data_IF_516327444603
#
_entry.id   IF_516327444603
#
_cell.length_a   1.000
_cell.length_b   1.000
_cell.length_c   1.000
_cell.angle_alpha   90.00
_cell.angle_beta   90.00
_cell.angle_gamma   90.00
#
_symmetry.space_group_name_H-M   'P 1'
#
loop_
_entity.id
_entity.type
_entity.pdbx_description
1 polymer ?
#
# COMPACT_ATOMS: atom_id res chain seq x y z
N UNK A 1 -63.44 -15.07 -47.55
CA UNK A 1 -62.07 -14.81 -47.54
C UNK A 1 -62.14 -14.36 -45.96
N UNK A 2 -61.53 -14.98 -45.22
CA UNK A 2 -60.78 -14.65 -43.74
C UNK A 2 -59.68 -14.99 -43.47
N UNK A 3 -58.47 -13.48 -43.46
CA UNK A 3 -57.41 -13.79 -42.86
C UNK A 3 -56.55 -13.80 -41.62
N UNK A 4 -56.28 -14.95 -41.05
CA UNK A 4 -55.54 -15.37 -39.66
C UNK A 4 -54.37 -14.68 -39.80
N UNK A 5 -54.26 -13.71 -38.96
CA UNK A 5 -52.72 -12.91 -38.72
C UNK A 5 -51.68 -14.34 -37.96
N UNK A 6 -50.50 -14.12 -38.76
CA UNK A 6 -49.19 -15.49 -38.46
C UNK A 6 -49.24 -14.87 -36.84
N UNK A 7 -48.78 -15.14 -35.87
CA UNK A 7 -48.26 -14.51 -34.97
C UNK A 7 -46.74 -15.45 -35.18
N UNK A 8 -45.95 -14.63 -35.31
CA UNK A 8 -43.87 -14.41 -34.94
C UNK A 8 -43.43 -14.20 -33.42
N UNK A 9 -43.48 -15.59 -33.19
CA UNK A 9 -43.12 -15.66 -31.47
C UNK A 9 -41.23 -15.74 -31.96
N UNK A 10 -40.36 -14.54 -31.86
CA UNK A 10 -39.28 -14.88 -31.89
C UNK A 10 -38.73 -15.07 -30.35
N UNK A 11 -38.13 -15.87 -29.71
CA UNK A 11 -37.45 -16.63 -28.85
C UNK A 11 -36.41 -15.74 -28.80
N UNK A 12 -35.50 -14.84 -28.31
CA UNK A 12 -34.30 -14.41 -28.42
C UNK A 12 -33.92 -15.18 -27.10
N UNK A 13 -33.05 -16.63 -27.00
CA UNK A 13 -32.66 -17.14 -26.17
C UNK A 13 -31.12 -16.49 -26.28
N UNK A 14 -31.56 -15.72 -25.51
CA UNK A 14 -29.82 -14.69 -24.11
C UNK A 14 -29.21 -16.17 -24.01
N UNK A 15 -28.43 -17.11 -24.57
CA UNK A 15 -27.00 -17.51 -24.01
C UNK A 15 -26.09 -16.40 -24.18
N UNK A 16 -26.66 -15.90 -22.70
CA UNK A 16 -25.73 -14.95 -22.16
C UNK A 16 -24.30 -16.24 -22.01
N UNK A 17 -23.06 -16.40 -22.94
CA UNK A 17 -21.90 -16.45 -22.04
C UNK A 17 -21.74 -15.17 -21.37
N UNK A 18 -21.50 -15.56 -20.23
CA UNK A 18 -21.05 -14.46 -18.80
C UNK A 18 -19.99 -14.62 -18.98
N UNK A 19 -19.74 -13.29 -19.84
CA UNK A 19 -18.18 -13.28 -19.83
C UNK A 19 -18.00 -12.46 -18.30
N UNK A 20 -17.46 -13.64 -17.29
CA UNK A 20 -16.99 -13.26 -16.11
C UNK A 20 -15.77 -12.42 -16.22
N UNK A 21 -15.91 -10.88 -15.67
CA UNK A 21 -14.76 -10.23 -15.61
C UNK A 21 -14.14 -10.29 -15.15
N UNK A 22 -13.29 -11.25 -15.24
CA UNK A 22 -11.44 -11.15 -14.33
C UNK A 22 -11.16 -9.54 -14.38
N UNK A 23 -11.45 -9.31 -13.08
CA UNK A 23 -10.64 -8.10 -12.11
C UNK A 23 -9.65 -8.27 -12.57
N UNK A 24 -8.56 -7.96 -13.46
CA UNK A 24 -7.39 -7.91 -13.53
C UNK A 24 -6.83 -6.81 -12.26
N UNK A 25 -5.80 -7.76 -11.86
CA UNK A 25 -5.42 -7.08 -10.86
C UNK A 25 -3.92 -7.12 -11.40
N UNK A 26 -3.32 -5.92 -10.73
CA UNK A 26 -1.91 -5.46 -10.95
C UNK A 26 -1.22 -5.64 -10.04
N UNK A 27 -0.09 -6.56 -9.61
CA UNK A 27 0.81 -6.86 -8.73
C UNK A 27 1.83 -5.74 -8.39
N UNK A 28 1.93 -4.94 -7.55
CA UNK A 28 2.90 -3.97 -7.00
C UNK A 28 4.00 -4.68 -7.02
N UNK A 29 4.09 -5.38 -5.67
CA UNK A 29 5.01 -5.49 -4.95
C UNK A 29 4.22 -7.19 -3.93
N UNK A 30 5.14 -8.24 -4.32
CA UNK A 30 5.07 -9.83 -3.38
C UNK A 30 6.09 -10.14 -2.65
N UNK A 31 7.62 -9.38 -3.14
CA UNK A 31 8.46 -9.40 -2.84
C UNK A 31 9.24 -10.97 -3.02
N UNK A 32 8.97 -11.63 -4.15
CA UNK A 32 9.06 -13.36 -4.29
C UNK A 32 10.48 -12.74 -5.37
N UNK A 33 10.31 -11.77 -5.65
CA UNK A 33 11.63 -11.36 -6.93
C UNK A 33 12.83 -11.34 -6.23
N UNK A 34 12.95 -11.36 -4.89
CA UNK A 34 14.02 -11.12 -4.20
C UNK A 34 14.50 -12.43 -2.77
N UNK A 35 16.17 -12.70 -3.07
CA UNK A 35 16.69 -13.38 -2.55
C UNK A 35 16.68 -13.20 -0.80
N UNK A 36 16.21 -14.36 -0.21
CA UNK A 36 15.53 -14.53 1.37
C UNK A 36 16.54 -13.75 2.02
N UNK A 37 16.64 -13.03 2.92
CA UNK A 37 17.46 -12.34 3.64
C UNK A 37 18.75 -11.15 2.91
N UNK A 38 18.19 -10.88 1.90
CA UNK A 38 18.45 -9.55 1.33
C UNK A 38 17.48 -8.79 1.51
N UNK A 39 17.87 -7.35 0.88
CA UNK A 39 17.58 -6.00 0.79
C UNK A 39 16.48 -6.06 -0.77
N UNK A 40 15.46 -5.80 -0.47
CA UNK A 40 15.02 -5.28 -2.11
C UNK A 40 15.12 -4.28 -2.56
N UNK A 41 16.00 -4.58 -3.27
CA UNK A 41 16.87 -3.81 -4.05
C UNK A 41 16.07 -2.83 -5.16
N UNK A 42 15.05 -3.18 -5.59
CA UNK A 42 14.69 -1.88 -6.52
C UNK A 42 13.27 -1.03 -5.28
N UNK A 43 13.39 -1.28 -3.91
CA UNK A 43 12.99 0.05 -2.88
C UNK A 43 14.28 1.18 -2.57
N UNK A 44 13.75 2.09 -2.54
CA UNK A 44 15.09 2.92 -2.26
C UNK A 44 14.55 3.85 -1.18
N UNK A 45 15.68 4.81 -0.43
CA UNK A 45 15.21 5.32 0.92
C UNK A 45 15.06 6.62 0.24
N UNK A 46 14.10 7.26 0.30
CA UNK A 46 13.39 8.72 -0.13
C UNK A 46 14.70 9.58 0.97
N UNK A 47 14.72 10.77 0.21
CA UNK A 47 15.31 12.11 1.16
C UNK A 47 14.09 12.79 1.64
N UNK A 48 13.92 13.26 2.66
CA UNK A 48 12.82 14.10 3.71
C UNK A 48 12.28 14.80 2.65
N UNK A 49 12.34 14.66 1.38
CA UNK A 49 11.65 16.15 0.62
C UNK A 49 10.63 14.66 -0.77
N UNK A 50 11.23 13.27 -0.35
CA UNK A 50 10.47 12.59 -1.16
C UNK A 50 11.19 13.14 -2.79
N UNK A 51 12.14 14.09 -3.28
CA UNK A 51 13.13 14.16 -4.39
C UNK A 51 13.99 13.45 -4.92
N UNK A 52 14.56 13.03 -3.97
CA UNK A 52 15.58 11.78 -4.59
C UNK A 52 15.27 10.73 -3.99
N UNK A 53 15.58 9.24 -4.83
CA UNK A 53 15.70 7.95 -4.32
C UNK A 53 17.36 7.71 -4.19
N UNK A 54 17.84 6.99 -2.94
CA UNK A 54 19.11 6.63 -3.04
C UNK A 54 18.90 4.90 -2.51
N UNK A 55 20.00 4.14 -2.63
CA UNK A 55 20.10 3.24 -2.54
C UNK A 55 19.55 2.45 -0.97
N UNK A 56 19.01 1.47 -0.52
CA UNK A 56 19.33 0.59 1.14
C UNK A 56 20.67 0.68 1.14
N UNK A 57 21.00 1.29 2.18
CA UNK A 57 22.42 0.97 2.94
C UNK A 57 22.16 -0.49 3.14
N UNK A 58 23.38 -0.95 2.51
CA UNK A 58 23.49 -2.35 3.23
C UNK A 58 23.80 -3.23 4.97
N UNK A 59 24.19 -2.08 5.23
CA UNK A 59 24.46 -1.92 6.66
C UNK A 59 23.05 -0.93 7.44
N UNK A 60 22.70 -1.04 8.27
CA UNK A 60 21.97 -0.68 9.04
C UNK A 60 22.82 0.27 10.27
N UNK A 61 22.51 1.38 10.83
CA UNK A 61 23.58 2.45 11.59
C UNK A 61 23.75 1.19 12.52
N UNK A 62 22.05 0.63 13.14
CA UNK A 62 22.30 0.21 14.58
C UNK A 62 22.31 -2.02 14.26
N UNK A 63 22.63 -2.63 14.73
CA UNK A 63 23.06 -4.16 14.00
C UNK A 63 21.46 -4.54 14.30
N UNK A 64 21.05 -3.79 15.41
CA UNK A 64 19.30 -4.39 15.42
C UNK A 64 18.09 -4.24 14.41
N UNK A 65 18.87 -2.92 13.93
CA UNK A 65 17.69 -2.71 12.42
C UNK A 65 17.77 -3.42 11.30
N UNK A 66 16.84 -3.69 10.75
CA UNK A 66 16.82 -4.23 9.46
C UNK A 66 15.65 -4.07 8.52
N UNK A 67 15.61 -4.64 7.43
CA UNK A 67 14.95 -4.42 6.21
C UNK A 67 15.34 -5.25 5.70
N UNK A 68 14.66 -6.56 5.68
CA UNK A 68 15.09 -7.74 5.13
C UNK A 68 13.62 -8.52 4.28
N UNK A 69 13.95 -9.30 2.92
CA UNK A 69 13.38 -10.24 2.77
C UNK A 69 13.11 -11.29 3.44
N UNK A 70 12.09 -12.21 3.77
CA UNK A 70 12.09 -13.42 4.74
C UNK A 70 10.98 -14.06 3.85
N UNK A 71 10.94 -15.11 4.15
CA UNK A 71 9.82 -16.20 3.24
C UNK A 71 9.14 -16.74 4.45
N UNK A 72 7.89 -16.57 4.09
CA UNK A 72 6.87 -17.55 4.91
C UNK A 72 5.68 -18.49 4.47
N UNK A 73 5.04 -19.44 5.36
CA UNK A 73 4.14 -20.37 4.85
C UNK A 73 3.23 -20.09 3.63
N UNK A 74 2.84 -18.49 3.37
CA UNK A 74 2.17 -17.62 2.46
C UNK A 74 3.08 -16.87 1.15
N UNK A 75 4.47 -17.12 1.05
CA UNK A 75 5.57 -16.24 0.05
C UNK A 75 6.44 -15.60 1.30
N UNK A 76 6.93 -15.06 0.23
CA UNK A 76 7.54 -13.76 0.57
C UNK A 76 7.27 -12.86 1.73
N UNK A 77 8.01 -12.04 2.13
CA UNK A 77 7.23 -10.59 3.01
C UNK A 77 8.63 -9.60 2.90
N UNK A 78 8.24 -8.28 3.39
CA UNK A 78 9.19 -7.52 3.58
C UNK A 78 9.02 -7.93 5.11
N UNK A 79 10.58 -7.41 5.97
CA UNK A 79 10.57 -7.18 7.42
C UNK A 79 11.24 -6.32 7.65
N UNK A 80 10.66 -5.32 8.58
CA UNK A 80 11.47 -4.51 9.11
C UNK A 80 11.57 -4.26 10.66
N UNK A 81 12.30 -3.72 11.42
CA UNK A 81 12.51 -3.46 12.63
C UNK A 81 13.51 -2.31 12.88
N UNK A 82 13.01 -1.49 13.61
CA UNK A 82 14.14 -0.06 14.50
C UNK A 82 13.88 0.36 15.62
N UNK A 83 15.06 0.89 15.90
CA UNK A 83 14.81 1.06 17.54
C UNK A 83 15.09 2.48 17.51
N UNK A 84 14.68 3.50 18.51
CA UNK A 84 15.03 5.10 18.37
C UNK A 84 14.52 5.65 17.30
N UNK A 85 14.43 5.49 16.01
CA UNK A 85 14.66 5.99 14.58
C UNK A 85 13.25 5.29 13.37
N UNK A 86 13.02 5.47 13.10
CA UNK A 86 12.22 4.72 11.73
C UNK A 86 12.99 5.04 10.13
N UNK A 87 12.44 3.85 9.74
CA UNK A 87 13.21 3.78 8.59
C UNK A 87 11.97 4.14 7.36
N UNK A 88 12.32 4.87 6.27
CA UNK A 88 11.26 4.49 5.35
C UNK A 88 12.07 4.37 3.96
N UNK A 89 11.16 3.94 3.36
CA UNK A 89 11.45 3.29 1.56
C UNK A 89 10.52 3.07 0.78
N UNK A 90 10.95 3.33 -0.77
CA UNK A 90 9.48 3.19 -1.55
C UNK A 90 10.06 2.72 -2.97
N UNK A 91 9.32 2.57 -3.40
CA UNK A 91 9.07 2.17 -4.40
C UNK A 91 8.55 2.98 -5.40
N UNK A 92 9.53 3.40 -6.36
CA UNK A 92 9.18 4.66 -7.51
C UNK A 92 8.80 4.13 -8.67
N UNK A 93 8.65 5.60 -10.08
CA UNK A 93 8.12 5.43 -11.22
C UNK A 93 9.37 5.24 -11.48
N UNK A 94 10.73 6.11 -11.37
CA UNK A 94 11.52 5.62 -11.55
C UNK A 94 12.33 4.19 -11.52
N UNK A 95 11.90 3.15 -10.17
CA UNK A 95 12.60 2.39 -9.93
C UNK A 95 11.01 1.25 -10.40
N UNK A 96 10.77 1.39 -11.33
CA UNK A 96 9.75 0.18 -12.34
C UNK A 96 8.19 0.40 -11.76
N UNK A 97 7.63 1.46 -10.44
CA UNK A 97 6.71 1.15 -10.04
C UNK A 97 5.70 1.67 -11.58
N UNK A 98 4.96 0.52 -12.44
CA UNK A 98 3.47 1.16 -13.19
C UNK A 98 2.39 1.45 -13.27
N UNK A 99 2.37 1.46 -11.93
CA UNK A 99 0.83 1.83 -10.98
C UNK A 99 0.04 2.83 -11.66
N UNK A 100 -0.75 3.39 -11.60
CA UNK A 100 -1.86 4.34 -12.15
C UNK A 100 -3.06 4.34 -11.47
N UNK A 101 -3.99 5.49 -11.09
CA UNK A 101 -5.00 5.44 -10.31
C UNK A 101 -6.35 5.52 -11.31
N UNK A 102 -6.13 5.98 -12.30
CA UNK A 102 -7.05 5.99 -13.58
C UNK A 102 -7.16 4.20 -13.79
N UNK A 103 -6.84 3.66 -14.41
CA UNK A 103 -6.29 1.96 -14.55
C UNK A 103 -6.63 1.13 -13.41
N UNK A 104 -5.86 1.26 -12.04
CA UNK A 104 -5.99 0.80 -10.90
C UNK A 104 -6.20 1.47 -9.73
N UNK A 105 -7.67 2.00 -9.88
CA UNK A 105 -8.05 2.74 -8.59
C UNK A 105 -8.29 2.50 -7.13
N UNK A 106 -8.22 0.89 -7.10
CA UNK A 106 -8.32 0.34 -5.50
C UNK A 106 -6.99 -0.72 -5.37
N UNK A 107 -6.27 -0.06 -4.25
CA UNK A 107 -4.95 -0.91 -3.67
C UNK A 107 -5.86 -1.65 -2.47
N UNK A 108 -4.67 -3.37 -2.47
CA UNK A 108 -4.72 -3.74 -1.83
C UNK A 108 -3.86 -4.18 -1.22
N UNK A 109 -2.94 -4.61 0.39
CA UNK A 109 -1.55 -5.28 1.05
C UNK A 109 -2.26 -6.23 1.65
N UNK A 110 -1.14 -6.48 2.25
CA UNK A 110 -1.17 -7.59 3.52
C UNK A 110 0.25 -7.24 4.56
N UNK A 111 -0.37 -6.82 5.74
CA UNK A 111 0.49 -6.37 6.06
C UNK A 111 0.49 -6.94 7.77
N UNK A 112 1.55 -6.93 8.90
CA UNK A 112 0.94 -6.93 10.31
C UNK A 112 2.22 -6.35 10.91
N UNK A 113 1.77 -5.89 12.21
CA UNK A 113 3.02 -4.96 13.20
C UNK A 113 2.96 -5.64 14.34
N UNK A 114 4.15 -6.24 15.02
CA UNK A 114 4.28 -7.27 16.01
C UNK A 114 4.63 -6.96 17.25
N UNK A 115 4.75 -5.41 17.13
CA UNK A 115 4.73 -4.61 18.34
C UNK A 115 4.74 -3.11 17.81
N UNK A 116 3.88 -2.74 18.87
CA UNK A 116 3.35 -1.26 18.60
C UNK A 116 3.76 -0.24 19.65
N UNK A 117 4.28 0.94 19.35
CA UNK A 117 4.98 2.04 20.37
C UNK A 117 3.64 2.21 21.05
N UNK A 118 4.16 2.01 22.31
CA UNK A 118 3.76 2.64 23.99
C UNK A 118 2.93 3.79 23.90
N UNK A 119 1.48 4.36 23.90
CA UNK A 119 1.10 5.47 23.97
C UNK A 119 1.47 6.57 22.72
N UNK A 120 1.83 5.65 21.63
CA UNK A 120 1.66 6.47 19.88
C UNK A 120 0.21 7.13 19.84
N UNK A 121 0.73 8.26 19.52
CA UNK A 121 -0.67 9.15 19.07
C UNK A 121 -1.22 9.64 17.57
N UNK A 122 -1.29 9.20 16.22
CA UNK A 122 -0.97 9.57 15.53
C UNK A 122 -1.90 11.06 14.68
N UNK A 123 -2.28 11.24 16.05
CA UNK A 123 -3.27 12.18 16.12
C UNK A 123 -2.73 13.97 16.45
N UNK A 124 -1.22 13.45 17.59
CA UNK A 124 -1.03 14.59 17.97
C UNK A 124 1.11 14.37 17.11
N UNK A 125 1.17 15.29 16.57
CA UNK A 125 2.77 15.60 15.80
C UNK A 125 4.26 15.19 16.39
N UNK A 126 4.11 15.36 17.97
CA UNK A 126 4.78 14.77 18.80
C UNK A 126 4.93 13.31 19.21
N UNK A 127 3.85 12.77 19.20
CA UNK A 127 3.21 11.70 19.51
C UNK A 127 3.46 10.37 18.55
N UNK A 128 3.58 11.03 17.29
CA UNK A 128 3.24 10.29 16.07
C UNK A 128 4.01 8.99 15.61
N UNK A 129 4.31 8.37 16.71
CA UNK A 129 5.08 7.52 16.30
C UNK A 129 4.25 5.77 15.74
N UNK A 130 4.87 5.42 14.84
CA UNK A 130 3.79 3.62 14.66
C UNK A 130 4.83 3.01 14.34
N UNK A 131 4.49 1.06 14.58
CA UNK A 131 5.43 0.39 14.23
C UNK A 131 5.48 0.18 12.85
N UNK A 132 4.27 0.33 11.95
CA UNK A 132 4.42 0.61 10.49
C UNK A 132 3.31 1.32 10.05
N UNK A 133 3.86 1.94 8.62
CA UNK A 133 2.64 2.47 7.81
C UNK A 133 2.71 2.34 6.13
N UNK A 134 1.91 2.12 5.41
CA UNK A 134 1.68 2.14 4.27
C UNK A 134 1.66 3.79 3.34
N UNK A 135 2.68 4.41 3.32
CA UNK A 135 2.69 5.48 2.34
C UNK A 135 2.30 5.44 0.34
N UNK A 136 1.08 5.91 0.25
CA UNK A 136 0.66 6.24 -0.95
C UNK A 136 0.52 7.56 -1.54
N UNK A 137 1.57 8.01 -2.42
CA UNK A 137 1.82 9.22 -2.42
C UNK A 137 1.48 9.41 -4.22
N UNK A 138 0.94 10.59 -3.83
CA UNK A 138 0.22 10.85 -5.40
C UNK A 138 0.30 12.31 -6.31
N UNK A 139 1.03 12.69 -7.28
CA UNK A 139 1.20 13.61 -8.27
C UNK A 139 -0.28 14.81 -7.71
N UNK A 140 -0.01 15.50 -6.51
CA UNK A 140 -0.92 16.71 -6.51
C UNK A 140 -0.51 17.94 -7.34
N UNK A 141 -1.02 18.04 -8.28
CA UNK A 141 -0.94 19.40 -9.00
C UNK A 141 -0.51 20.90 -8.55
N UNK A 142 0.25 20.82 -7.70
CA UNK A 142 0.70 22.05 -7.12
C UNK A 142 1.89 22.57 -7.68
N UNK A 143 2.45 23.89 -7.76
CA UNK A 143 3.25 24.90 -8.07
C UNK A 143 4.66 24.31 -8.06
N UNK A 144 4.69 23.42 -6.58
CA UNK A 144 6.00 23.34 -6.32
C UNK A 144 6.18 21.85 -6.42
N UNK A 145 5.37 21.13 -7.08
CA UNK A 145 5.50 19.98 -7.48
C UNK A 145 5.34 18.47 -6.17
N UNK A 146 4.89 18.72 -5.55
CA UNK A 146 5.13 18.01 -3.70
C UNK A 146 3.97 17.06 -4.09
N UNK A 147 4.12 16.00 -3.27
CA UNK A 147 2.93 14.98 -3.51
C UNK A 147 2.23 15.03 -2.14
N UNK A 148 0.56 14.46 -2.58
CA UNK A 148 -0.17 14.58 -1.41
C UNK A 148 0.24 12.63 -1.10
N UNK A 149 -0.03 13.00 -0.02
CA UNK A 149 0.49 11.26 0.87
C UNK A 149 -0.74 10.82 1.62
N UNK A 150 -1.46 9.27 1.27
CA UNK A 150 -1.94 8.67 2.48
C UNK A 150 -1.02 8.07 3.34
N UNK A 151 -0.73 8.13 4.47
CA UNK A 151 -0.42 7.15 5.39
C UNK A 151 -1.78 6.24 6.20
N UNK A 152 -1.61 5.00 5.53
CA UNK A 152 -2.50 4.10 6.17
C UNK A 152 -1.63 3.64 7.29
N UNK A 153 -1.72 3.16 8.36
CA UNK A 153 -1.23 3.41 9.80
C UNK A 153 -2.21 2.06 10.95
N UNK A 154 -1.38 1.16 11.71
CA UNK A 154 -1.29 0.91 12.96
C UNK A 154 -1.28 1.98 13.73
N UNK A 155 -2.56 1.62 15.08
CA UNK A 155 -2.58 2.65 16.03
C UNK A 155 -2.49 1.95 17.70
N UNK A 156 -2.19 2.44 19.05
CA UNK A 156 -1.73 1.80 19.96
C UNK A 156 -3.19 2.14 21.00
N UNK A 157 -3.39 3.15 20.62
CA UNK A 157 -4.36 4.04 21.17
C UNK A 157 -5.62 5.19 20.66
N UNK A 158 -5.66 4.93 18.94
CA UNK A 158 -6.83 5.79 18.20
C UNK A 158 -7.99 4.34 18.00
N UNK A 159 -8.99 4.44 18.06
CA UNK A 159 -9.62 3.51 16.85
C UNK A 159 -9.71 3.05 15.89
N UNK A 160 -9.93 2.50 14.96
CA UNK A 160 -9.91 2.02 13.76
C UNK A 160 -10.71 3.12 12.91
N UNK A 161 -10.52 3.61 11.67
CA UNK A 161 -11.58 4.71 11.20
C UNK A 161 -10.50 6.39 11.70
N UNK A 162 -10.11 6.13 12.78
CA UNK A 162 -9.53 7.55 12.88
C UNK A 162 -8.79 8.43 11.54
N UNK A 163 -9.15 9.20 11.37
CA UNK A 163 -8.99 10.11 10.20
C UNK A 163 -8.24 11.28 10.56
N UNK A 164 -6.79 11.54 10.61
CA UNK A 164 -6.12 12.95 10.58
C UNK A 164 -5.70 13.56 9.30
N UNK A 165 -5.47 14.65 9.59
CA UNK A 165 -4.76 15.26 8.17
C UNK A 165 -3.54 16.20 8.62
N UNK A 166 -2.70 15.94 8.60
CA UNK A 166 -1.25 17.11 8.16
C UNK A 166 -0.68 17.60 6.96
N UNK A 167 -1.47 18.70 7.14
CA UNK A 167 -1.06 19.64 5.59
C UNK A 167 -1.45 18.41 4.49
N UNK A 168 -0.66 18.24 3.52
CA UNK A 168 -0.74 17.37 2.79
C UNK A 168 -0.32 15.98 2.79
N UNK A 169 -0.58 15.27 4.33
CA UNK A 169 -0.84 14.18 4.53
C UNK A 169 -2.03 13.61 5.14
N UNK A 170 -2.46 12.62 4.42
CA UNK A 170 -3.78 12.28 4.86
C UNK A 170 -3.54 11.03 5.53
N UNK A 171 -3.50 10.48 7.31
CA UNK A 171 -3.46 9.97 7.86
C UNK A 171 -4.82 9.09 8.52
N UNK A 172 -4.85 7.69 8.16
CA UNK A 172 -5.72 6.79 8.68
C UNK A 172 -5.23 5.88 9.05
N UNK A 173 -5.87 5.35 10.26
CA UNK A 173 -5.69 4.21 11.38
C UNK A 173 -6.84 3.06 10.61
N UNK A 174 -6.18 2.17 9.95
CA UNK A 174 -6.92 1.02 9.13
C UNK A 174 -6.70 0.00 10.27
N UNK A 175 -6.10 -0.24 11.26
CA UNK A 175 -5.89 -1.15 12.19
C UNK A 175 -5.72 -0.80 13.64
N UNK A 176 -6.02 -1.57 14.82
CA UNK A 176 -5.22 -1.01 16.32
C UNK A 176 -4.42 -2.21 16.37
N UNK A 177 -3.98 -1.94 17.68
CA UNK A 177 -3.97 -3.12 18.83
C UNK A 177 -5.12 -4.61 19.33
N UNK A 178 -5.87 -4.15 19.33
CA UNK A 178 -6.88 -4.83 19.46
C UNK A 178 -7.80 -5.62 18.47
N UNK A 179 -7.17 -5.62 17.20
CA UNK A 179 -7.79 -6.04 16.13
C UNK A 179 -6.85 -7.34 15.32
N UNK A 180 -5.71 -7.19 16.42
CA UNK A 180 -4.26 -8.18 15.93
C UNK A 180 -3.86 -8.50 17.37
#
# INVERSE_FOLDING_TARGET
MRVTPLLLLIILTNLGVGNAFSQEFLVIEDFEQYEVNSLPYLWRMPDKNMRSMRELPLDHARPSDFVDVVAEDDGNILRAYTEGESVQIALSRADKLVWNLESFPRLRWRWRADELPDGAREDTRSLNDTGAALYVAFDCNDWLGRPCTIKYTYSSTLPTDTRVRYGRLFAWVVTTASDV
#
